data_IF_326226457372
#
_entry.id   IF_326226457372
#
_cell.length_a   1.000
_cell.length_b   1.000
_cell.length_c   1.000
_cell.angle_alpha   90.00
_cell.angle_beta   90.00
_cell.angle_gamma   90.00
#
_symmetry.space_group_name_H-M   'P 1'
#
loop_
_entity.id
_entity.type
_entity.pdbx_description
1 polymer ?
#
# COMPACT_ATOMS: atom_id res chain seq x y z
N UNK A 1 15.09 -18.78 67.44
CA UNK A 1 13.90 -18.02 67.33
C UNK A 1 14.36 -18.43 65.36
N UNK A 2 13.25 -19.74 65.17
CA UNK A 2 11.52 -19.21 64.95
C UNK A 2 11.34 -20.45 64.11
N UNK A 3 9.81 -21.31 64.56
CA UNK A 3 9.81 -22.46 64.29
C UNK A 3 8.76 -22.21 62.53
N UNK A 4 8.83 -23.30 62.02
CA UNK A 4 8.29 -23.81 61.21
C UNK A 4 6.84 -23.64 60.95
N UNK A 5 6.07 -23.49 59.57
CA UNK A 5 4.98 -23.97 59.30
C UNK A 5 5.03 -24.15 57.83
N UNK A 6 4.51 -25.22 57.39
CA UNK A 6 4.04 -26.14 56.13
C UNK A 6 2.51 -25.84 55.81
N UNK A 7 2.13 -25.65 54.81
CA UNK A 7 0.55 -25.64 54.33
C UNK A 7 0.16 -26.33 53.18
N UNK A 8 -0.21 -27.84 53.29
CA UNK A 8 -0.96 -28.24 52.23
C UNK A 8 -2.49 -27.70 52.18
N UNK A 9 -3.02 -27.83 51.35
CA UNK A 9 -4.66 -27.13 51.06
C UNK A 9 -5.12 -27.32 49.28
N UNK A 10 -5.59 -28.66 49.63
CA UNK A 10 -6.15 -29.14 48.41
C UNK A 10 -7.96 -29.15 48.32
N UNK A 11 -8.64 -29.04 47.92
CA UNK A 11 -10.53 -28.93 47.18
C UNK A 11 -10.59 -27.75 46.41
N UNK A 12 -10.87 -28.56 45.49
CA UNK A 12 -12.08 -29.22 44.92
C UNK A 12 -13.38 -28.90 44.11
N UNK A 13 -13.41 -29.72 43.52
CA UNK A 13 -15.07 -30.15 42.63
C UNK A 13 -15.51 -28.92 41.44
N UNK A 14 -16.16 -29.86 40.66
CA UNK A 14 -16.52 -29.77 39.37
C UNK A 14 -18.23 -28.68 39.43
N UNK A 15 -18.63 -28.04 38.86
CA UNK A 15 -19.69 -27.72 38.12
C UNK A 15 -20.11 -27.30 36.71
N UNK A 16 -21.02 -28.21 36.00
CA UNK A 16 -21.48 -27.92 35.04
C UNK A 16 -22.16 -27.10 34.44
N UNK A 17 -22.12 -26.40 33.51
CA UNK A 17 -23.34 -25.14 33.32
C UNK A 17 -23.61 -25.24 31.59
N UNK A 18 -24.48 -25.81 30.91
CA UNK A 18 -24.97 -25.53 29.80
C UNK A 18 -24.61 -23.69 29.39
N UNK A 19 -24.32 -23.13 28.49
CA UNK A 19 -24.52 -22.09 28.05
C UNK A 19 -25.24 -21.83 26.82
N UNK A 20 -26.63 -21.51 26.94
CA UNK A 20 -27.53 -21.75 26.04
C UNK A 20 -27.33 -20.37 24.83
N UNK A 21 -26.69 -20.80 23.44
CA UNK A 21 -26.98 -20.62 22.32
C UNK A 21 -28.13 -19.51 22.37
N UNK A 22 -28.18 -18.59 22.14
CA UNK A 22 -29.39 -17.66 21.46
C UNK A 22 -29.32 -17.21 20.20
N UNK A 23 -29.09 -17.75 19.35
CA UNK A 23 -29.71 -17.58 17.68
C UNK A 23 -30.37 -16.32 17.85
N UNK A 24 -29.93 -15.00 17.37
CA UNK A 24 -30.46 -14.12 16.37
C UNK A 24 -30.84 -14.23 14.59
N UNK A 25 -31.67 -15.27 14.38
CA UNK A 25 -31.93 -15.12 12.83
C UNK A 25 -32.44 -13.59 12.52
N UNK A 26 -31.62 -13.64 11.99
CA UNK A 26 -31.96 -12.04 10.49
C UNK A 26 -33.19 -12.77 9.62
N UNK A 27 -34.55 -12.49 9.57
CA UNK A 27 -35.31 -12.74 8.50
C UNK A 27 -35.14 -12.06 7.54
N UNK A 28 -34.21 -12.25 6.86
CA UNK A 28 -34.47 -11.75 4.83
C UNK A 28 -35.54 -11.86 4.24
N UNK A 29 -35.64 -10.11 4.26
CA UNK A 29 -37.21 -9.70 2.84
C UNK A 29 -37.23 -10.91 1.57
N UNK A 30 -37.65 -11.63 1.41
CA UNK A 30 -38.13 -12.00 0.05
C UNK A 30 -39.14 -10.64 -0.61
N UNK A 31 -38.50 -10.87 -1.61
CA UNK A 31 -38.75 -9.50 -2.84
C UNK A 31 -38.67 -10.36 -4.05
N UNK A 32 -39.47 -10.96 -4.96
CA UNK A 32 -39.81 -11.70 -5.77
C UNK A 32 -39.68 -10.34 -6.88
N UNK A 33 -38.68 -9.96 -7.81
CA UNK A 33 -38.96 -9.31 -9.09
C UNK A 33 -39.48 -10.25 -10.28
N UNK A 34 -40.96 -9.80 -10.28
CA UNK A 34 -41.60 -9.99 -11.70
C UNK A 34 -42.21 -8.99 -12.68
N UNK A 35 -41.82 -9.32 -13.43
CA UNK A 35 -41.87 -8.22 -14.31
C UNK A 35 -43.38 -7.03 -14.78
N UNK A 36 -43.63 -5.88 -14.45
CA UNK A 36 -44.32 -5.35 -15.03
C UNK A 36 -43.81 -3.84 -16.12
N UNK A 37 -44.05 -4.06 -17.27
CA UNK A 37 -43.19 -3.61 -18.37
C UNK A 37 -44.46 -2.22 -18.97
N UNK A 38 -44.14 -1.27 -19.04
CA UNK A 38 -45.00 0.19 -20.10
C UNK A 38 -45.62 0.54 -19.18
N UNK A 39 -45.96 1.90 -19.55
CA UNK A 39 -45.99 2.87 -20.35
C UNK A 39 -45.77 3.92 -20.59
N UNK A 40 -44.81 5.01 -20.80
CA UNK A 40 -44.82 6.21 -21.23
C UNK A 40 -45.40 6.91 -21.93
N UNK A 41 -46.77 8.19 -20.32
CA UNK A 41 -47.08 8.92 -21.36
C UNK A 41 -46.47 10.37 -20.69
N UNK A 42 -46.62 10.93 -22.00
CA UNK A 42 -45.84 12.74 -21.70
C UNK A 42 -46.95 13.44 -21.37
N UNK A 43 -46.57 14.17 -20.07
CA UNK A 43 -47.49 15.59 -20.07
C UNK A 43 -46.47 16.47 -19.38
N UNK A 44 -46.37 17.23 -20.16
CA UNK A 44 -45.42 18.89 -20.50
C UNK A 44 -46.58 20.03 -19.72
N UNK A 45 -45.60 20.36 -18.31
CA UNK A 45 -45.99 21.79 -17.40
C UNK A 45 -44.89 22.46 -17.65
N UNK A 46 -44.97 23.30 -17.82
CA UNK A 46 -43.79 24.96 -18.24
C UNK A 46 -44.34 25.39 -16.61
N UNK A 47 -43.05 25.86 -16.11
CA UNK A 47 -42.00 26.85 -15.54
C UNK A 47 -42.11 26.85 -14.33
N UNK A 48 -40.80 26.87 -13.23
CA UNK A 48 -40.41 27.14 -12.49
C UNK A 48 -39.19 27.20 -12.54
N UNK A 49 -37.88 28.55 -13.25
CA UNK A 49 -36.65 28.65 -12.92
C UNK A 49 -36.16 27.83 -11.53
N UNK A 50 -35.78 26.73 -11.33
CA UNK A 50 -35.03 26.19 -10.63
C UNK A 50 -33.79 26.08 -11.57
N UNK A 51 -32.17 26.46 -11.67
CA UNK A 51 -31.13 26.64 -12.04
C UNK A 51 -30.76 25.24 -11.69
N UNK A 52 -31.01 24.45 -12.31
CA UNK A 52 -30.30 23.12 -12.03
C UNK A 52 -28.85 23.25 -11.84
N UNK A 53 -28.35 23.57 -10.97
CA UNK A 53 -26.69 23.43 -10.14
C UNK A 53 -26.52 21.47 -10.94
N UNK A 54 -26.07 21.15 -11.59
CA UNK A 54 -25.20 20.36 -12.40
C UNK A 54 -25.08 19.23 -11.89
N UNK A 55 -25.20 18.75 -10.42
CA UNK A 55 -24.85 18.27 -9.63
C UNK A 55 -23.79 17.06 -10.29
N UNK A 56 -22.22 17.11 -10.72
CA UNK A 56 -21.37 16.14 -11.11
C UNK A 56 -21.62 14.69 -10.52
N UNK A 57 -21.81 13.85 -10.97
CA UNK A 57 -21.99 12.39 -10.75
C UNK A 57 -20.74 12.63 -10.06
N UNK A 58 -20.56 11.70 -8.49
CA UNK A 58 -19.36 11.32 -8.31
C UNK A 58 -18.18 10.58 -8.70
N UNK A 59 -18.74 9.99 -9.47
CA UNK A 59 -17.81 8.83 -10.35
C UNK A 59 -17.36 10.04 -11.23
N UNK A 60 -17.43 10.83 -11.90
CA UNK A 60 -17.07 11.93 -12.74
C UNK A 60 -16.03 12.77 -12.16
N UNK A 61 -16.26 12.63 -11.31
CA UNK A 61 -15.03 13.79 -9.64
C UNK A 61 -14.03 13.04 -9.46
N UNK A 62 -14.46 11.65 -8.58
CA UNK A 62 -13.53 10.84 -8.55
C UNK A 62 -12.59 9.87 -9.38
N UNK A 63 -13.06 9.91 -10.41
CA UNK A 63 -11.81 9.16 -11.57
C UNK A 63 -10.84 10.26 -11.93
N UNK A 64 -10.84 11.52 -11.78
CA UNK A 64 -9.52 12.43 -11.93
C UNK A 64 -8.44 12.53 -11.12
N UNK A 65 -8.09 11.44 -10.27
CA UNK A 65 -6.43 11.48 -9.80
C UNK A 65 -5.85 12.06 -11.11
N UNK A 66 -5.34 13.43 -10.56
CA UNK A 66 -3.89 14.03 -11.38
C UNK A 66 -3.10 12.95 -11.39
N UNK A 67 -2.90 12.00 -12.41
CA UNK A 67 -1.39 11.50 -12.77
C UNK A 67 -0.67 12.93 -13.11
N UNK A 68 -0.01 12.99 -12.48
CA UNK A 68 1.70 14.10 -12.33
C UNK A 68 2.08 13.76 -13.85
N UNK A 69 2.26 14.81 -14.44
CA UNK A 69 3.14 15.16 -16.07
C UNK A 69 4.42 14.03 -15.26
N UNK A 70 4.10 13.30 -16.10
CA UNK A 70 5.09 11.64 -16.35
C UNK A 70 6.29 11.84 -17.38
N UNK A 71 6.52 12.70 -17.50
CA UNK A 71 7.31 13.08 -19.37
C UNK A 71 8.43 13.28 -18.99
N UNK A 72 9.32 13.13 -17.52
CA UNK A 72 10.75 12.99 -17.20
C UNK A 72 11.48 11.95 -17.18
N UNK A 73 11.31 10.62 -17.36
CA UNK A 73 12.11 9.75 -17.60
C UNK A 73 11.88 8.97 -19.53
N UNK A 74 13.17 9.02 -20.17
CA UNK A 74 12.82 8.44 -21.02
C UNK A 74 13.33 6.84 -20.78
N UNK A 75 11.82 5.96 -21.48
CA UNK A 75 12.17 4.69 -21.60
C UNK A 75 13.30 4.05 -22.14
N UNK A 76 13.59 2.71 -21.45
CA UNK A 76 15.02 2.34 -21.41
C UNK A 76 14.37 1.00 -22.38
N UNK A 77 15.16 -0.05 -22.93
CA UNK A 77 14.97 -1.68 -23.50
C UNK A 77 15.90 -1.84 -22.04
N UNK A 78 14.97 -2.81 -21.23
CA UNK A 78 15.59 -4.16 -20.56
C UNK A 78 16.40 -5.34 -21.31
N UNK A 79 17.45 -5.93 -20.76
CA UNK A 79 18.07 -7.16 -21.13
C UNK A 79 17.23 -8.23 -20.80
N UNK A 80 17.41 -8.91 -21.26
CA UNK A 80 16.45 -10.41 -20.97
C UNK A 80 16.44 -10.87 -19.59
N UNK A 81 17.72 -10.66 -18.98
CA UNK A 81 17.70 -11.20 -17.36
C UNK A 81 17.10 -10.21 -16.36
N UNK A 82 17.13 -8.91 -16.63
CA UNK A 82 16.19 -7.99 -16.33
C UNK A 82 14.59 -8.08 -16.58
N UNK A 83 14.03 -8.47 -17.33
CA UNK A 83 12.79 -8.89 -18.10
C UNK A 83 11.96 -10.15 -17.29
N UNK A 84 13.19 -10.76 -16.57
CA UNK A 84 12.50 -11.89 -15.39
C UNK A 84 11.73 -11.19 -14.10
N UNK A 85 12.64 -9.84 -13.90
CA UNK A 85 11.88 -9.13 -12.84
C UNK A 85 10.70 -8.04 -12.90
N UNK A 86 10.51 -8.32 -13.84
CA UNK A 86 9.14 -7.41 -14.26
C UNK A 86 7.82 -7.71 -13.27
N UNK A 87 6.98 -7.22 -12.60
CA UNK A 87 6.40 -7.40 -11.78
C UNK A 87 5.67 -6.08 -10.57
N UNK A 88 4.94 -6.92 -9.71
CA UNK A 88 4.49 -6.47 -8.79
C UNK A 88 4.77 -7.04 -7.36
N UNK A 89 5.80 -6.81 -6.92
CA UNK A 89 6.28 -6.74 -5.23
C UNK A 89 5.57 -6.51 -4.30
N UNK A 90 5.23 -7.19 -3.49
CA UNK A 90 4.33 -6.29 -2.09
C UNK A 90 4.81 -6.90 -0.56
N UNK A 91 4.93 -5.86 0.16
CA UNK A 91 4.98 -6.20 1.46
C UNK A 91 4.45 -5.56 2.23
N UNK A 92 3.79 -6.22 3.76
CA UNK A 92 2.73 -5.50 4.87
C UNK A 92 4.48 -4.63 5.79
N UNK A 93 3.77 -3.55 5.69
CA UNK A 93 5.49 -2.72 6.47
C UNK A 93 4.46 -2.21 8.02
N UNK A 94 5.15 -2.20 9.12
CA UNK A 94 4.71 -1.35 10.13
C UNK A 94 4.75 0.31 9.94
N UNK A 95 4.14 0.87 10.25
CA UNK A 95 3.56 2.34 10.34
C UNK A 95 3.69 3.12 11.58
N UNK A 96 5.30 3.07 12.20
CA UNK A 96 5.63 3.54 13.51
C UNK A 96 6.53 4.68 13.08
N UNK A 97 6.59 5.34 11.54
CA UNK A 97 7.26 6.79 11.83
C UNK A 97 8.51 6.32 11.31
N UNK A 98 8.73 5.40 11.29
CA UNK A 98 9.92 4.49 10.26
C UNK A 98 10.12 4.92 8.65
N UNK A 99 8.69 4.59 8.34
CA UNK A 99 8.77 4.26 7.03
C UNK A 99 7.72 5.89 6.44
N UNK A 100 8.24 6.89 5.94
CA UNK A 100 7.10 8.04 6.22
C UNK A 100 6.71 7.78 4.61
N UNK A 101 5.51 8.19 4.33
CA UNK A 101 4.78 9.25 5.29
C UNK A 101 3.52 8.29 6.38
N UNK A 102 4.62 6.94 6.68
CA UNK A 102 3.35 6.30 7.53
C UNK A 102 3.73 6.37 9.04
N UNK A 103 2.55 6.85 10.14
CA UNK A 103 2.90 7.44 11.46
C UNK A 103 2.59 5.96 12.06
N UNK A 104 1.36 5.51 12.05
CA UNK A 104 0.45 4.45 12.75
C UNK A 104 -0.13 3.44 11.85
N UNK A 105 -0.22 2.40 12.44
CA UNK A 105 -0.90 0.99 12.16
C UNK A 105 0.29 0.55 10.79
N UNK A 106 -0.87 -0.41 9.52
CA UNK A 106 -0.25 -0.86 8.56
C UNK A 106 0.04 -0.37 7.36
N UNK A 107 0.65 -0.43 6.50
CA UNK A 107 0.38 -0.21 4.89
C UNK A 107 1.25 -1.38 4.52
N UNK A 108 0.30 -1.15 3.03
CA UNK A 108 1.35 -2.40 1.57
C UNK A 108 2.11 -0.92 1.16
N UNK A 109 3.20 -1.78 1.04
CA UNK A 109 4.34 -1.13 0.71
C UNK A 109 4.67 -1.71 -0.70
N UNK A 110 4.41 -1.57 -1.70
CA UNK A 110 4.14 -1.99 -3.29
C UNK A 110 5.60 -1.08 -4.45
N UNK A 111 5.97 -1.69 -5.48
CA UNK A 111 6.97 -1.33 -6.55
C UNK A 111 6.52 -2.67 -6.98
N UNK A 112 6.06 -2.00 -8.42
CA UNK A 112 5.86 -2.55 -9.60
C UNK A 112 6.97 -1.94 -10.60
N UNK A 113 7.91 -2.70 -11.14
CA UNK A 113 8.55 -3.03 -12.04
C UNK A 113 8.19 -3.36 -13.49
N UNK A 114 8.50 -2.16 -14.34
CA UNK A 114 7.70 -2.03 -15.86
C UNK A 114 8.72 -2.19 -17.04
N UNK A 115 7.97 -2.59 -17.59
CA UNK A 115 9.10 -3.36 -18.83
C UNK A 115 9.96 -1.83 -20.08
N UNK A 116 9.47 -0.61 -19.59
CA UNK A 116 10.01 0.48 -19.56
C UNK A 116 11.26 1.03 -18.97
N UNK A 117 11.66 0.24 -17.68
CA UNK A 117 12.50 0.11 -16.77
C UNK A 117 12.33 1.07 -15.87
N UNK A 118 11.13 2.02 -15.84
CA UNK A 118 10.01 2.21 -14.69
C UNK A 118 9.89 1.72 -13.60
N UNK A 119 9.83 1.80 -12.37
CA UNK A 119 9.39 1.74 -11.06
C UNK A 119 8.41 2.24 -10.26
N UNK A 120 7.29 2.01 -10.62
CA UNK A 120 6.24 2.65 -9.51
C UNK A 120 5.92 2.33 -7.98
N UNK A 121 6.06 3.24 -7.07
CA UNK A 121 6.31 3.05 -5.70
C UNK A 121 5.11 3.02 -5.02
N UNK A 122 4.40 2.58 -4.34
CA UNK A 122 2.96 3.04 -3.50
C UNK A 122 3.43 2.18 -2.33
N UNK A 123 2.48 3.77 -1.55
CA UNK A 123 2.52 2.87 -0.01
C UNK A 123 0.86 3.27 -0.12
N UNK A 124 0.22 1.94 0.80
CA UNK A 124 -1.35 1.91 0.50
C UNK A 124 -1.99 1.86 2.41
N UNK A 125 -2.24 2.38 2.59
CA UNK A 125 -3.46 2.11 4.78
C UNK A 125 -4.56 1.74 3.57
N UNK A 126 -5.02 0.50 4.53
CA UNK A 126 -6.70 0.25 4.55
C UNK A 126 -7.00 0.91 5.23
N UNK A 127 -8.30 1.67 4.64
CA UNK A 127 -9.59 2.72 5.11
C UNK A 127 -8.93 3.89 5.53
N UNK A 128 -8.22 4.49 5.06
CA UNK A 128 -7.94 6.12 5.00
C UNK A 128 -7.80 6.66 3.90
N UNK A 129 -8.48 7.19 3.27
CA UNK A 129 -8.40 8.21 2.09
C UNK A 129 -7.50 9.58 2.31
N UNK A 130 -6.41 9.68 1.56
CA UNK A 130 -5.35 10.84 2.09
C UNK A 130 -5.93 11.80 1.70
N UNK A 131 -5.52 12.95 2.34
CA UNK A 131 -5.24 14.19 1.93
C UNK A 131 -4.12 14.03 2.48
N UNK A 132 -2.84 14.13 1.45
CA UNK A 132 -1.38 13.75 1.71
C UNK A 132 -1.01 15.49 2.22
N UNK A 133 -0.73 15.31 3.65
CA UNK A 133 -0.08 16.35 4.30
C UNK A 133 1.34 16.87 3.55
N UNK A 134 1.28 17.70 2.13
CA UNK A 134 2.46 17.58 1.59
C UNK A 134 3.51 18.16 2.51
N UNK A 135 4.87 17.83 3.01
CA UNK A 135 5.83 18.19 3.21
C UNK A 135 6.23 19.34 2.00
N UNK A 136 6.86 20.99 2.48
CA UNK A 136 7.38 21.82 1.62
C UNK A 136 8.47 21.08 0.95
N UNK A 137 8.53 20.82 -0.28
CA UNK A 137 9.57 20.30 -1.18
C UNK A 137 9.68 18.92 -1.66
N UNK A 138 8.35 18.06 -0.83
CA UNK A 138 7.84 16.86 -1.01
C UNK A 138 6.34 16.73 -1.36
N UNK A 139 6.42 16.23 -2.55
CA UNK A 139 4.54 16.04 -3.43
C UNK A 139 4.77 14.24 -3.89
N UNK A 140 3.17 13.92 -2.89
CA UNK A 140 2.96 12.70 -3.68
C UNK A 140 3.65 11.72 -2.52
N UNK A 141 3.51 11.46 -1.39
CA UNK A 141 4.03 11.10 -0.58
C UNK A 141 3.89 9.65 -0.02
N UNK A 142 2.64 9.11 -0.97
CA UNK A 142 2.14 7.93 -0.95
C UNK A 142 2.48 7.33 -2.31
N UNK A 143 2.53 7.93 -3.52
CA UNK A 143 2.54 7.59 -4.80
C UNK A 143 4.09 7.98 -5.47
N UNK A 144 4.79 7.31 -6.02
CA UNK A 144 5.90 7.96 -6.74
C UNK A 144 6.23 6.97 -7.72
N UNK A 145 6.76 7.83 -9.42
CA UNK A 145 7.71 7.66 -10.27
C UNK A 145 9.01 7.28 -10.21
N UNK A 146 9.84 6.17 -10.56
CA UNK A 146 11.29 6.16 -10.30
C UNK A 146 11.71 5.42 -11.30
N UNK A 147 13.53 5.32 -11.66
CA UNK A 147 14.14 4.32 -12.73
C UNK A 147 14.46 2.73 -11.62
N UNK A 148 14.60 1.95 -12.38
CA UNK A 148 15.31 0.70 -11.87
C UNK A 148 17.12 0.02 -12.64
N UNK A 149 17.33 -0.24 -12.00
CA UNK A 149 18.78 -1.34 -13.04
C UNK A 149 19.12 -2.27 -12.13
N UNK A 150 19.87 -3.76 -12.99
CA UNK A 150 20.38 -4.85 -12.13
C UNK A 150 21.73 -4.38 -11.95
N UNK A 151 22.59 -5.10 -10.85
CA UNK A 151 23.70 -5.27 -11.10
C UNK A 151 24.35 -6.02 -12.29
N UNK A 152 25.78 -6.21 -12.38
CA UNK A 152 26.24 -6.88 -13.48
C UNK A 152 26.05 -8.50 -13.45
N UNK A 153 26.73 -8.76 -11.72
CA UNK A 153 26.22 -10.36 -11.32
C UNK A 153 24.59 -11.04 -11.00
N UNK A 154 23.63 -9.87 -11.47
CA UNK A 154 22.20 -9.98 -11.38
C UNK A 154 21.71 -10.62 -10.11
N UNK A 155 22.11 -9.99 -8.62
CA UNK A 155 22.09 -10.25 -7.17
C UNK A 155 21.15 -9.57 -7.05
N UNK A 156 21.40 -8.10 -7.55
CA UNK A 156 20.61 -6.81 -6.68
C UNK A 156 20.03 -6.14 -7.99
N UNK A 157 18.64 -5.61 -7.62
CA UNK A 157 18.12 -4.32 -8.07
C UNK A 157 18.05 -3.65 -7.40
N UNK A 158 18.31 -1.96 -8.09
CA UNK A 158 18.45 -0.57 -7.79
C UNK A 158 17.46 0.07 -7.88
N UNK A 159 17.01 0.93 -6.70
CA UNK A 159 16.23 1.85 -7.30
C UNK A 159 16.72 2.95 -7.61
N UNK A 160 16.07 3.52 -8.32
CA UNK A 160 17.31 5.23 -8.82
C UNK A 160 16.14 6.48 -8.50
N UNK A 161 15.99 6.79 -7.60
CA UNK A 161 15.12 8.21 -6.89
C UNK A 161 15.89 9.04 -8.01
N UNK A 162 14.83 9.97 -8.28
CA UNK A 162 14.97 11.69 -9.21
C UNK A 162 16.03 12.01 -8.71
N UNK A 163 16.10 12.06 -7.02
CA UNK A 163 16.51 13.28 -6.43
C UNK A 163 18.28 13.08 -6.29
N UNK A 164 18.46 11.59 -6.71
CA UNK A 164 19.86 10.94 -7.05
C UNK A 164 20.03 9.83 -5.71
N UNK A 165 19.28 9.14 -4.91
CA UNK A 165 18.80 8.57 -3.45
C UNK A 165 19.25 7.17 -4.26
N UNK A 166 19.77 6.27 -4.24
CA UNK A 166 19.74 5.07 -4.40
C UNK A 166 18.95 3.87 -3.48
N UNK A 167 18.17 2.90 -3.80
CA UNK A 167 17.96 1.93 -2.82
C UNK A 167 18.03 0.40 -3.62
N UNK A 168 18.97 -0.40 -2.63
CA UNK A 168 19.48 -1.37 -3.41
C UNK A 168 18.50 -2.59 -2.72
N UNK A 169 18.41 -3.92 -3.64
CA UNK A 169 17.10 -4.60 -3.07
C UNK A 169 18.16 -6.11 -3.52
N UNK A 170 18.80 -6.93 -2.87
CA UNK A 170 19.10 -8.11 -2.71
C UNK A 170 17.96 -9.31 -3.57
N UNK A 171 18.13 -9.80 -4.76
CA UNK A 171 17.45 -11.02 -5.03
C UNK A 171 17.77 -12.05 -4.62
N UNK A 172 16.61 -12.49 -3.57
CA UNK A 172 16.84 -13.59 -3.61
C UNK A 172 16.30 -14.78 -4.02
N UNK A 173 15.10 -15.17 -4.76
CA UNK A 173 15.50 -15.30 -6.04
C UNK A 173 14.40 -14.48 -6.69
N UNK A 174 14.02 -15.34 -8.06
CA UNK A 174 13.18 -14.23 -9.18
C UNK A 174 11.74 -13.87 -8.79
N UNK A 175 11.11 -14.12 -7.57
CA UNK A 175 9.98 -13.93 -6.87
C UNK A 175 10.12 -12.96 -5.11
N UNK A 176 11.39 -13.05 -5.26
CA UNK A 176 11.52 -12.52 -3.63
C UNK A 176 13.28 -11.43 -3.77
N UNK A 177 12.38 -10.16 -3.44
CA UNK A 177 13.75 -8.96 -2.76
C UNK A 177 13.76 -8.91 -1.68
N UNK A 178 14.68 -8.85 -0.83
CA UNK A 178 15.33 -8.19 -0.10
C UNK A 178 16.01 -7.16 0.19
N UNK A 179 15.49 -5.74 0.84
CA UNK A 179 15.66 -4.45 0.65
C UNK A 179 17.05 -4.77 1.62
N UNK A 180 18.64 -4.20 1.32
CA UNK A 180 19.69 -4.54 1.33
C UNK A 180 19.74 -2.44 2.21
N UNK A 181 20.30 -2.71 3.83
CA UNK A 181 19.71 -1.24 4.77
C UNK A 181 21.45 -1.09 4.75
N UNK A 182 22.09 -1.54 4.55
CA UNK A 182 23.39 -1.10 4.63
C UNK A 182 24.24 -0.57 3.39
N UNK A 183 23.56 -1.24 2.42
CA UNK A 183 24.08 -0.40 1.09
C UNK A 183 23.26 0.61 0.82
N UNK A 184 21.83 0.73 1.05
CA UNK A 184 21.02 1.80 0.99
C UNK A 184 21.82 3.01 1.79
N UNK A 185 22.19 2.72 3.34
CA UNK A 185 22.32 3.90 3.52
C UNK A 185 23.81 4.09 3.93
N UNK A 186 24.39 3.12 3.51
CA UNK A 186 26.19 3.44 3.51
C UNK A 186 26.98 3.41 2.51
N UNK A 187 26.57 2.81 1.17
CA UNK A 187 27.29 2.75 0.39
C UNK A 187 27.65 3.44 -0.95
N UNK A 188 26.20 4.12 -1.39
CA UNK A 188 26.57 5.62 -1.81
C UNK A 188 26.88 6.94 -1.31
N UNK A 189 28.26 7.57 -1.69
CA UNK A 189 28.34 8.87 -1.28
C UNK A 189 27.15 10.07 -1.72
N UNK A 190 26.28 10.09 -2.09
CA UNK A 190 25.68 10.55 -2.79
C UNK A 190 24.20 10.68 -2.06
N UNK A 191 23.74 9.36 -1.69
CA UNK A 191 22.84 8.99 -0.66
C UNK A 191 23.38 9.79 0.88
N UNK A 192 24.36 9.32 1.34
CA UNK A 192 24.84 10.01 2.07
C UNK A 192 24.63 11.48 2.24
N UNK A 193 24.74 12.28 1.09
CA UNK A 193 24.78 13.62 1.30
C UNK A 193 23.85 14.21 1.34
N UNK A 194 22.38 13.26 1.16
CA UNK A 194 21.03 13.67 0.64
C UNK A 194 20.54 13.07 1.66
N UNK A 195 20.67 12.48 3.11
CA UNK A 195 20.60 12.10 4.22
C UNK A 195 21.14 12.92 4.98
N UNK A 196 22.64 13.74 5.10
CA UNK A 196 22.74 14.78 5.92
C UNK A 196 21.45 16.36 4.97
N UNK A 197 21.03 16.05 4.33
CA UNK A 197 19.98 17.10 3.60
C UNK A 197 18.50 17.37 4.55
N UNK A 198 18.59 16.19 5.27
CA UNK A 198 17.32 15.51 5.81
C UNK A 198 16.04 14.48 4.96
N UNK A 199 17.28 14.24 3.57
CA UNK A 199 16.48 13.20 3.00
C UNK A 199 16.42 11.60 4.06
N UNK A 200 15.09 11.13 4.10
CA UNK A 200 14.78 9.99 5.10
C UNK A 200 15.96 8.51 4.59
N UNK A 201 16.30 8.24 5.52
CA UNK A 201 17.39 7.00 5.42
C UNK A 201 16.09 5.63 5.37
N UNK A 202 16.70 4.42 5.08
CA UNK A 202 16.31 3.52 5.27
C UNK A 202 16.21 3.35 6.76
N UNK A 203 15.45 2.51 7.91
CA UNK A 203 15.42 2.42 9.14
C UNK A 203 14.93 1.00 9.44
N UNK A 204 14.73 0.32 8.26
CA UNK A 204 14.45 -1.52 8.14
C UNK A 204 14.37 -1.68 7.15
N UNK A 205 14.74 -3.00 7.16
CA UNK A 205 14.57 -3.88 5.67
C UNK A 205 13.73 -4.73 5.66
N UNK A 206 13.00 -5.04 4.87
CA UNK A 206 12.02 -5.55 4.46
C UNK A 206 11.91 -6.75 2.89
N UNK A 207 11.28 -8.12 3.34
CA UNK A 207 11.34 -8.65 2.46
C UNK A 207 9.92 -8.81 1.35
N UNK A 208 9.97 -8.15 0.15
CA UNK A 208 9.26 -7.94 -0.77
C UNK A 208 8.61 -9.62 -1.57
N UNK A 209 7.64 -9.62 -1.91
CA UNK A 209 6.99 -10.76 -2.61
C UNK A 209 6.26 -10.84 -3.54
N UNK A 210 6.75 -11.20 -5.12
CA UNK A 210 6.12 -10.92 -6.35
C UNK A 210 4.79 -11.46 -6.05
N UNK A 211 3.31 -10.41 -6.45
CA UNK A 211 2.33 -10.82 -6.34
C UNK A 211 1.86 -11.78 -7.64
N UNK A 212 1.13 -13.12 -7.28
CA UNK A 212 0.84 -13.80 -8.48
C UNK A 212 0.24 -12.65 -9.84
N UNK A 213 0.36 -12.89 -11.21
CA UNK A 213 -0.06 -12.27 -12.33
C UNK A 213 -1.84 -13.33 -12.29
N UNK A 214 -2.57 -11.78 -12.13
CA UNK A 214 -3.81 -12.40 -12.06
C UNK A 214 -4.41 -12.07 -13.72
#
# INVERSE_FOLDING_TARGET
MKLKRKHQGLIGVLLQGAVALIGVSLAGCDGGLSEASQQHENSTVEDAAVTAELGKKLTEVAGRATMQDDSEYAPRTLDIGEQQFIGRYRTQIQCDGYFFPCETGKADFILNFLPDGTVHRSIVRLGKVFSEKQRPGFSNLSYRRDTWTMNKERTELIVHRKEGINFYYRVVDSQTLHMDLDKSNNLDATNQKLYARGFPKLERAYTLKREPNS
#
